data_IF_568965753362
#
_entry.id   IF_568965753362
#
_cell.length_a   1.000
_cell.length_b   1.000
_cell.length_c   1.000
_cell.angle_alpha   90.00
_cell.angle_beta   90.00
_cell.angle_gamma   90.00
#
_symmetry.space_group_name_H-M   'P 1'
#
loop_
_entity.id
_entity.type
_entity.pdbx_description
1 polymer ?
#
# COMPACT_ATOMS: atom_id res chain seq x y z
N UNK A 1 5.83 -21.95 -19.57
CA UNK A 1 4.48 -22.35 -18.77
C UNK A 1 3.63 -21.34 -18.68
N UNK A 2 2.56 -20.81 -19.21
CA UNK A 2 1.62 -19.94 -19.29
C UNK A 2 0.72 -20.68 -18.21
N UNK A 3 0.79 -19.81 -16.71
CA UNK A 3 -0.67 -20.49 -15.97
C UNK A 3 -1.22 -19.39 -15.50
N UNK A 4 -2.78 -19.84 -16.11
CA UNK A 4 -3.60 -18.74 -15.90
C UNK A 4 -4.09 -18.07 -14.73
N UNK A 5 -4.44 -16.63 -15.13
CA UNK A 5 -4.95 -15.75 -14.47
C UNK A 5 -6.67 -15.34 -14.88
N UNK A 6 -7.96 -15.97 -15.13
CA UNK A 6 -9.33 -15.69 -15.60
C UNK A 6 -9.43 -15.29 -15.01
N UNK A 7 -10.34 -14.58 -14.68
CA UNK A 7 -10.92 -12.99 -15.91
C UNK A 7 -11.19 -11.70 -15.05
N UNK A 8 -10.56 -10.99 -14.99
CA UNK A 8 -11.49 -9.45 -15.50
C UNK A 8 -11.71 -9.93 -17.12
N UNK A 9 -13.21 -9.08 -16.95
CA UNK A 9 -13.95 -9.28 -18.29
C UNK A 9 -13.23 -8.68 -19.50
N UNK A 10 -13.81 -9.38 -20.40
CA UNK A 10 -12.83 -9.62 -22.01
C UNK A 10 -12.79 -8.02 -22.78
N UNK A 11 -13.02 -6.95 -21.71
CA UNK A 11 -12.81 -5.43 -22.00
C UNK A 11 -12.46 -4.69 -20.62
N UNK A 12 -11.71 -5.53 -19.63
CA UNK A 12 -10.90 -4.63 -18.92
C UNK A 12 -9.90 -3.86 -19.58
N UNK A 13 -9.52 -2.63 -19.34
CA UNK A 13 -8.10 -1.84 -19.31
C UNK A 13 -7.23 -2.06 -17.98
N UNK A 14 -5.60 -2.70 -18.63
CA UNK A 14 -4.27 -2.52 -17.78
C UNK A 14 -4.33 -0.56 -17.24
N UNK A 15 -3.86 -0.83 -15.71
CA UNK A 15 -3.76 0.04 -14.59
C UNK A 15 -2.15 0.77 -15.63
N UNK A 16 -2.39 2.12 -16.09
CA UNK A 16 -1.09 2.52 -16.52
C UNK A 16 0.39 3.05 -15.66
N UNK A 17 0.96 3.08 -16.52
CA UNK A 17 2.70 3.11 -16.02
C UNK A 17 3.41 4.31 -15.22
N UNK A 18 1.99 4.65 -13.93
CA UNK A 18 2.18 6.00 -12.93
C UNK A 18 2.21 6.95 -13.23
N UNK A 19 2.97 7.81 -12.50
CA UNK A 19 2.51 9.14 -12.22
C UNK A 19 1.69 10.58 -12.04
N UNK A 20 0.60 9.59 -11.66
CA UNK A 20 -0.94 10.01 -10.68
C UNK A 20 -0.60 10.00 -9.29
N UNK A 21 -1.27 11.19 -8.75
CA UNK A 21 -1.77 11.39 -7.47
C UNK A 21 -2.88 10.72 -7.24
N UNK A 22 -3.27 10.23 -7.77
CA UNK A 22 -4.75 9.39 -7.96
C UNK A 22 -4.62 8.17 -8.59
N UNK A 23 -4.83 7.02 -8.04
CA UNK A 23 -4.62 5.98 -8.67
C UNK A 23 -6.07 4.54 -8.34
N UNK A 24 -6.77 4.21 -8.97
CA UNK A 24 -8.37 3.57 -8.66
C UNK A 24 -8.69 2.43 -9.49
N UNK A 25 -7.48 1.58 -9.41
CA UNK A 25 -7.53 0.19 -10.28
C UNK A 25 -8.65 -0.98 -9.82
N UNK A 26 -8.55 -1.05 -8.49
CA UNK A 26 -10.11 -1.82 -8.09
C UNK A 26 -12.02 -0.96 -8.44
N UNK A 27 -11.59 0.16 -7.84
CA UNK A 27 -12.63 1.26 -8.20
C UNK A 27 -13.23 0.98 -9.98
N UNK A 28 -12.35 1.20 -10.30
CA UNK A 28 -11.98 1.65 -11.77
C UNK A 28 -12.58 0.12 -12.72
N UNK A 29 -12.54 -1.22 -11.96
CA UNK A 29 -12.39 -2.16 -12.28
C UNK A 29 -11.40 -3.07 -13.42
N UNK A 30 -10.43 -2.27 -13.12
CA UNK A 30 -9.50 -2.83 -14.34
C UNK A 30 -8.76 -4.10 -14.26
N UNK A 31 -7.98 -4.71 -15.19
CA UNK A 31 -7.52 -5.98 -14.96
C UNK A 31 -7.16 -6.58 -13.83
N UNK A 32 -7.46 -7.78 -13.69
CA UNK A 32 -6.99 -9.28 -12.56
C UNK A 32 -5.55 -8.64 -12.98
N UNK A 33 -4.74 -8.49 -11.82
CA UNK A 33 -3.55 -8.77 -11.57
C UNK A 33 -2.72 -9.28 -11.11
N UNK A 34 -1.60 -9.70 -10.71
CA UNK A 34 -1.21 -10.83 -10.30
C UNK A 34 -0.60 -9.82 -8.96
N UNK A 35 -0.70 -8.98 -8.50
CA UNK A 35 -0.57 -7.94 -7.14
C UNK A 35 -1.49 -7.33 -7.54
N UNK A 36 -2.22 -6.09 -6.08
CA UNK A 36 -2.65 -5.64 -6.02
C UNK A 36 -2.44 -4.83 -4.90
N UNK A 37 -2.41 -3.36 -4.59
CA UNK A 37 -1.39 -3.02 -3.59
C UNK A 37 -2.67 -1.66 -3.12
N UNK A 38 -3.52 -1.42 -1.94
CA UNK A 38 -3.99 -0.76 -1.32
C UNK A 38 -3.25 -0.05 -0.46
N UNK A 39 -3.09 1.30 -1.06
CA UNK A 39 -2.10 2.31 -0.68
C UNK A 39 -3.06 3.61 0.21
N UNK A 40 -2.56 4.26 1.27
CA UNK A 40 -3.14 5.34 2.23
C UNK A 40 -2.13 6.45 2.01
N UNK A 41 -2.18 7.60 1.25
CA UNK A 41 -1.25 8.71 1.26
C UNK A 41 -1.16 9.17 3.05
N UNK A 42 -0.21 10.21 3.01
CA UNK A 42 0.12 10.99 3.81
C UNK A 42 -0.92 12.07 4.16
N UNK A 43 -0.70 12.98 5.61
CA UNK A 43 -1.25 14.05 5.56
C UNK A 43 -1.70 15.29 4.64
N UNK A 44 -2.35 15.55 3.87
CA UNK A 44 -2.05 16.60 3.22
C UNK A 44 -1.63 16.33 1.88
N UNK A 45 -1.60 15.13 1.61
CA UNK A 45 -1.23 14.54 0.42
C UNK A 45 -2.21 14.99 -0.63
N UNK A 46 -2.31 15.32 -1.80
CA UNK A 46 -3.19 15.43 -2.96
C UNK A 46 -3.81 13.73 -3.33
N UNK A 47 -5.13 14.08 -3.78
CA UNK A 47 -5.29 12.62 -4.77
C UNK A 47 -5.86 11.83 -3.71
N UNK A 48 -5.56 10.25 -3.96
CA UNK A 48 -5.75 9.24 -3.06
C UNK A 48 -4.54 8.93 -2.90
N UNK A 49 -3.22 8.46 -3.69
CA UNK A 49 -2.03 7.43 -2.85
C UNK A 49 -0.86 9.24 -3.16
N UNK A 50 -1.29 9.85 -2.91
CA UNK A 50 0.24 11.73 -3.12
C UNK A 50 0.85 11.14 -4.00
N UNK A 51 2.19 11.93 -3.46
CA UNK A 51 3.03 12.06 -3.69
C UNK A 51 4.72 11.44 -3.78
N UNK A 52 4.70 11.09 -2.26
CA UNK A 52 5.98 11.13 -1.49
C UNK A 52 6.41 9.61 -1.76
N UNK A 53 5.75 8.73 -1.12
CA UNK A 53 6.00 7.36 -0.94
C UNK A 53 5.63 5.99 -2.07
N UNK A 54 4.42 6.62 -2.10
CA UNK A 54 3.23 5.63 -3.18
C UNK A 54 3.98 5.48 -4.22
N UNK A 55 3.93 6.57 -5.51
CA UNK A 55 4.33 6.89 -6.65
C UNK A 55 5.67 6.19 -6.69
N UNK A 56 6.24 6.84 -6.54
CA UNK A 56 7.74 6.20 -6.42
C UNK A 56 7.48 4.86 -6.37
N UNK A 57 7.07 3.88 -5.40
CA UNK A 57 7.16 2.77 -5.13
C UNK A 57 6.19 1.47 -6.10
N UNK A 58 5.05 2.12 -6.75
CA UNK A 58 4.68 1.96 -7.72
C UNK A 58 5.40 1.66 -9.18
N UNK A 59 5.91 2.81 -9.25
CA UNK A 59 6.66 2.94 -10.49
C UNK A 59 7.74 1.93 -10.28
N UNK A 60 8.55 1.62 -9.57
CA UNK A 60 9.60 0.94 -9.34
C UNK A 60 8.91 -0.49 -9.35
N UNK A 61 7.96 -0.81 -8.70
CA UNK A 61 6.70 -2.44 -8.83
C UNK A 61 6.75 -1.98 -10.18
N UNK A 62 6.00 -1.42 -10.78
CA UNK A 62 5.69 -1.63 -12.37
C UNK A 62 6.57 -2.15 -12.94
N UNK A 63 7.77 -1.38 -13.03
CA UNK A 63 9.23 -1.43 -13.62
C UNK A 63 9.80 -2.83 -13.81
N UNK A 64 9.67 -3.67 -12.34
CA UNK A 64 10.28 -5.15 -12.24
C UNK A 64 9.08 -6.40 -12.81
N UNK A 65 8.38 -5.66 -12.37
CA UNK A 65 7.31 -7.33 -12.97
C UNK A 65 6.17 -6.88 -14.31
N UNK A 66 6.12 -5.31 -14.62
CA UNK A 66 5.60 -5.21 -15.60
C UNK A 66 4.35 -4.44 -15.28
N UNK A 67 3.36 -3.39 -16.09
CA UNK A 67 2.49 -2.33 -16.03
C UNK A 67 1.09 -3.69 -15.71
N UNK A 68 1.15 -4.63 -16.52
CA UNK A 68 -0.26 -5.45 -16.56
C UNK A 68 -0.26 -6.82 -15.98
N UNK A 69 0.56 -6.44 -14.79
CA UNK A 69 0.89 -7.72 -13.47
C UNK A 69 0.64 -6.73 -12.03
N UNK A 70 0.20 -4.79 -12.07
CA UNK A 70 0.29 -4.46 -10.99
C UNK A 70 -0.84 -3.64 -10.76
N UNK A 71 -1.81 -3.43 -10.24
CA UNK A 71 -3.12 -2.73 -9.64
C UNK A 71 -2.53 -2.17 -8.68
N UNK A 72 -3.39 -0.52 -8.89
CA UNK A 72 -3.23 0.15 -7.43
C UNK A 72 -4.27 1.22 -7.48
N UNK A 73 -5.11 0.64 -6.00
CA UNK A 73 -6.01 1.57 -5.72
C UNK A 73 -5.49 2.45 -4.28
N UNK A 74 -5.81 3.78 -4.37
CA UNK A 74 -5.81 4.53 -3.30
C UNK A 74 -7.12 4.27 -2.36
N UNK A 75 -6.55 4.64 -1.07
CA UNK A 75 -7.72 4.97 -0.35
C UNK A 75 -8.30 6.54 -0.33
N UNK A 76 -9.52 6.25 -0.66
CA UNK A 76 -10.08 7.92 -0.82
C UNK A 76 -10.72 8.01 0.79
N UNK A 77 -10.04 9.01 0.89
CA UNK A 77 -9.83 9.45 2.76
C UNK A 77 -9.60 10.64 2.89
N UNK A 78 -9.78 12.10 3.77
CA UNK A 78 -9.63 12.84 3.98
C UNK A 78 -7.85 13.29 3.90
N UNK A 79 -7.14 12.52 4.80
CA UNK A 79 -5.41 12.62 4.57
C UNK A 79 -5.55 14.26 5.89
N UNK A 80 -6.52 14.48 6.71
CA UNK A 80 -6.55 15.70 7.25
C UNK A 80 -5.99 15.65 8.43
N UNK A 81 -5.04 17.03 9.03
CA UNK A 81 -4.36 17.31 10.16
C UNK A 81 -5.88 16.20 11.02
N UNK A 82 -6.83 16.74 11.34
CA UNK A 82 -7.19 15.82 12.35
C UNK A 82 -7.70 14.60 12.42
N UNK A 83 -7.43 14.01 11.09
CA UNK A 83 -7.33 12.49 10.84
C UNK A 83 -5.89 11.66 11.83
N UNK A 84 -5.34 12.91 12.14
CA UNK A 84 -4.35 11.61 12.70
C UNK A 84 -4.69 11.89 14.33
N UNK A 85 -5.15 12.61 14.69
CA UNK A 85 -5.62 12.68 16.36
C UNK A 85 -6.67 11.37 16.14
N UNK A 86 -7.27 10.94 15.87
CA UNK A 86 -8.08 9.61 15.34
C UNK A 86 -7.67 8.59 14.87
N UNK A 87 -5.87 8.19 14.37
CA UNK A 87 -5.36 7.05 14.57
C UNK A 87 -5.94 6.87 12.84
N UNK A 88 -5.87 7.40 11.53
CA UNK A 88 -6.40 6.83 10.88
C UNK A 88 -7.71 6.20 10.57
N UNK A 89 -8.84 6.57 11.76
CA UNK A 89 -10.19 6.00 11.70
C UNK A 89 -11.03 6.40 10.30
N UNK A 90 -10.51 7.51 9.82
CA UNK A 90 -11.48 7.80 8.64
C UNK A 90 -11.39 6.67 7.84
N UNK A 91 -9.62 6.27 7.34
CA UNK A 91 -9.24 5.26 6.38
C UNK A 91 -9.19 4.11 6.41
N UNK A 92 -9.32 3.62 7.79
CA UNK A 92 -9.48 2.23 7.91
C UNK A 92 -10.35 1.54 7.09
N UNK A 93 -11.51 1.77 7.63
CA UNK A 93 -12.74 1.16 6.99
C UNK A 93 -12.86 1.58 5.35
N UNK A 94 -12.27 1.92 4.54
CA UNK A 94 -11.90 2.55 3.23
C UNK A 94 -11.02 1.36 2.75
N UNK A 95 -9.60 0.86 3.47
CA UNK A 95 -8.84 0.19 3.03
C UNK A 95 -9.44 -1.05 3.46
N UNK A 96 -10.14 -1.80 4.37
CA UNK A 96 -10.60 -2.99 4.75
C UNK A 96 -12.02 -3.41 3.27
N UNK A 97 -12.72 -1.89 2.73
CA UNK A 97 -13.83 -2.28 1.71
C UNK A 97 -12.75 -2.78 0.41
N UNK A 98 -11.72 -1.85 0.61
CA UNK A 98 -11.05 -1.91 -0.61
C UNK A 98 -10.60 -3.46 -0.81
N UNK A 99 -10.23 -3.74 0.00
CA UNK A 99 -9.05 -5.15 0.05
C UNK A 99 -10.15 -6.25 -0.08
N UNK A 100 -11.64 -5.91 0.63
CA UNK A 100 -12.45 -6.89 0.41
C UNK A 100 -12.75 -7.12 -1.34
N UNK A 101 -12.98 -5.25 -1.87
CA UNK A 101 -13.50 -5.64 -3.43
C UNK A 101 -12.73 -6.16 -4.44
N UNK A 102 -11.32 -6.03 -3.71
CA UNK A 102 -10.35 -6.48 -4.63
C UNK A 102 -10.19 -8.05 -4.89
N UNK A 103 -10.26 -8.73 -3.47
CA UNK A 103 -10.50 -10.11 -3.90
C UNK A 103 -11.93 -10.80 -4.46
N UNK A 104 -12.90 -9.44 -3.99
CA UNK A 104 -14.19 -10.19 -4.28
C UNK A 104 -13.96 -10.53 -6.23
N UNK A 105 -13.38 -8.92 -6.72
CA UNK A 105 -13.50 -9.12 -8.62
C UNK A 105 -11.80 -9.92 -9.01
N UNK A 106 -11.22 -10.27 -7.94
CA UNK A 106 -9.90 -10.88 -8.71
C UNK A 106 -9.13 -11.72 -7.43
N UNK A 107 -9.76 -12.98 -7.31
CA UNK A 107 -9.68 -13.78 -6.33
C UNK A 107 -7.73 -14.35 -5.91
N UNK A 108 -7.43 -14.22 -7.19
CA UNK A 108 -6.07 -14.93 -7.35
C UNK A 108 -5.02 -13.83 -7.30
N UNK A 109 -5.71 -12.34 -6.61
CA UNK A 109 -4.61 -11.62 -6.91
C UNK A 109 -4.06 -11.48 -4.74
N UNK A 110 -2.62 -10.90 -5.32
CA UNK A 110 -1.69 -10.99 -4.07
C UNK A 110 -1.84 -10.01 -3.36
N UNK A 111 -2.87 -9.33 -2.28
CA UNK A 111 -2.97 -7.96 -1.50
C UNK A 111 -1.70 -7.57 -0.84
N UNK A 112 -1.13 -6.38 -1.15
CA UNK A 112 -0.50 -5.77 -0.44
C UNK A 112 -1.39 -4.58 0.36
N UNK A 113 -1.14 -4.03 1.65
CA UNK A 113 -1.61 -2.99 2.60
C UNK A 113 -0.60 -2.15 2.64
N UNK A 114 -0.56 -0.87 2.50
CA UNK A 114 0.49 0.04 2.30
C UNK A 114 -0.06 1.29 2.79
N UNK A 115 0.92 2.34 3.48
CA UNK A 115 0.80 3.43 4.27
C UNK A 115 1.88 4.01 4.53
N UNK A 116 2.03 5.88 4.28
CA UNK A 116 2.60 6.57 4.63
C UNK A 116 2.07 7.45 5.63
N UNK A 117 2.87 8.24 6.71
CA UNK A 117 2.64 8.94 7.72
C UNK A 117 1.26 8.76 8.01
N UNK A 118 -0.15 9.31 8.27
CA UNK A 118 -0.54 8.90 8.90
C UNK A 118 -1.63 8.19 7.99
N UNK A 119 -1.51 7.84 6.58
CA UNK A 119 -1.59 6.43 6.04
C UNK A 119 -1.13 4.94 6.46
N UNK A 120 -0.32 5.05 7.25
CA UNK A 120 0.44 3.87 8.10
C UNK A 120 -0.34 3.78 9.40
N UNK A 121 -1.05 4.46 10.25
CA UNK A 121 -2.27 4.77 10.95
C UNK A 121 -3.34 4.12 10.54
N UNK A 122 -3.51 4.51 9.07
CA UNK A 122 -4.84 3.85 8.37
C UNK A 122 -5.01 1.94 8.32
N UNK A 123 -3.22 1.58 7.90
CA UNK A 123 -3.31 0.40 7.57
C UNK A 123 -3.21 -0.20 9.05
N UNK A 124 -2.68 -0.06 10.10
CA UNK A 124 -2.83 -0.03 11.47
C UNK A 124 -4.42 -0.16 11.95
N UNK A 125 -5.51 1.21 11.55
CA UNK A 125 -7.02 1.05 12.28
C UNK A 125 -7.66 -0.21 11.23
N UNK A 126 -7.30 -0.31 10.08
CA UNK A 126 -7.80 -1.50 9.46
C UNK A 126 -7.79 -2.91 9.70
N UNK A 127 -6.89 -3.13 10.68
CA UNK A 127 -6.37 -4.55 11.44
C UNK A 127 -7.28 -4.43 12.86
N UNK A 128 -6.54 -3.33 13.28
CA UNK A 128 -7.46 -3.32 14.70
C UNK A 128 -8.38 -2.79 14.98
N UNK A 129 -9.39 -2.35 14.27
CA UNK A 129 -10.35 -2.19 14.39
C UNK A 129 -11.89 -1.84 13.22
N UNK A 130 -10.92 -2.48 11.56
CA UNK A 130 -11.74 -2.89 10.83
C UNK A 130 -12.11 -4.53 10.61
N UNK A 131 -11.24 -5.58 11.24
CA UNK A 131 -11.46 -6.54 11.34
C UNK A 131 -10.62 -7.12 9.77
N UNK A 132 -10.07 -6.67 9.21
CA UNK A 132 -9.13 -6.77 8.45
C UNK A 132 -7.95 -8.00 9.10
N UNK A 133 -7.65 -9.50 8.15
CA UNK A 133 -6.91 -10.14 8.54
C UNK A 133 -5.98 -10.61 8.10
N UNK A 134 -5.02 -11.36 8.41
CA UNK A 134 -3.45 -11.80 7.90
C UNK A 134 -3.69 -12.58 7.06
N UNK A 135 -4.86 -13.08 6.45
CA UNK A 135 -4.99 -14.49 5.86
C UNK A 135 -5.99 -13.83 4.49
N UNK A 136 -5.84 -12.18 4.78
CA UNK A 136 -6.80 -11.49 3.51
C UNK A 136 -5.40 -10.79 2.72
N UNK A 137 -4.20 -10.54 3.26
CA UNK A 137 -2.95 -10.29 2.21
C UNK A 137 -2.03 -10.70 2.42
N UNK A 138 -0.85 -10.55 1.99
CA UNK A 138 0.47 -11.35 1.72
C UNK A 138 1.69 -10.28 2.07
N UNK A 139 1.07 -8.77 2.55
CA UNK A 139 2.28 -8.21 3.47
C UNK A 139 1.64 -6.55 3.47
N UNK A 140 2.50 -5.86 4.36
CA UNK A 140 2.28 -4.68 4.90
C UNK A 140 3.65 -3.71 4.39
N UNK A 141 3.65 -2.72 3.80
CA UNK A 141 4.96 -1.86 3.94
C UNK A 141 4.51 -0.21 4.21
N UNK A 142 4.92 0.00 5.00
CA UNK A 142 4.63 1.21 6.35
C UNK A 142 6.43 2.46 6.22
N UNK A 143 5.74 3.42 5.50
CA UNK A 143 6.51 4.32 5.47
C UNK A 143 6.36 5.63 6.49
N UNK A 144 7.69 5.94 7.19
CA UNK A 144 7.31 7.06 8.09
C UNK A 144 5.94 6.70 9.52
N UNK A 145 6.18 5.57 9.82
CA UNK A 145 4.77 5.23 10.52
C UNK A 145 4.84 5.70 11.81
N UNK A 146 4.21 6.26 12.62
CA UNK A 146 4.03 7.47 14.00
C UNK A 146 3.39 5.86 14.63
N UNK A 147 3.13 4.66 14.49
CA UNK A 147 2.67 3.58 15.27
C UNK A 147 3.63 2.20 15.19
N UNK A 148 4.92 1.98 14.86
CA UNK A 148 6.30 1.62 14.20
C UNK A 148 6.67 0.63 15.45
N UNK A 149 6.22 1.45 16.67
CA UNK A 149 6.30 0.56 18.13
C UNK A 149 5.29 -0.54 18.25
N UNK A 150 4.45 -0.34 17.60
CA UNK A 150 2.72 -1.69 17.04
C UNK A 150 3.01 -2.64 16.55
N UNK A 151 2.26 -4.27 16.66
CA UNK A 151 2.47 -4.77 15.33
C UNK A 151 1.48 -4.51 14.72
N UNK A 152 1.07 -4.87 13.51
CA UNK A 152 0.23 -4.85 12.63
C UNK A 152 -0.54 -5.85 12.47
N UNK A 153 -1.70 -5.77 13.36
CA UNK A 153 -2.91 -6.77 13.68
C UNK A 153 -2.19 -7.91 14.07
N UNK A 154 -2.14 -8.79 12.78
CA UNK A 154 -2.34 -10.57 13.59
C UNK A 154 -0.70 -11.10 12.35
N UNK A 155 -0.61 -9.80 11.52
CA UNK A 155 0.33 -9.85 10.71
C UNK A 155 1.59 -10.30 11.35
N UNK A 156 2.57 -11.61 11.02
CA UNK A 156 3.83 -12.04 11.05
C UNK A 156 4.71 -10.83 10.80
N UNK A 157 5.90 -10.38 11.46
CA UNK A 157 6.49 -9.40 11.21
C UNK A 157 7.57 -9.44 9.47
N UNK A 158 8.08 -10.68 9.97
CA UNK A 158 8.52 -10.72 8.40
C UNK A 158 7.76 -10.49 7.10
N UNK A 159 6.39 -10.25 7.37
CA UNK A 159 5.51 -10.12 6.54
C UNK A 159 4.85 -8.48 6.57
N UNK A 160 5.83 -8.00 7.82
CA UNK A 160 5.60 -6.24 7.53
C UNK A 160 7.06 -5.85 7.17
N UNK A 161 7.36 -4.56 6.16
CA UNK A 161 8.36 -3.77 6.72
C UNK A 161 8.19 -2.12 6.38
N UNK A 162 8.91 -2.30 7.33
CA UNK A 162 8.63 -0.79 7.69
C UNK A 162 9.87 0.12 7.40
N UNK A 163 9.57 1.65 7.32
CA UNK A 163 10.59 2.34 6.63
C UNK A 163 10.70 3.78 7.35
N UNK A 164 11.24 3.71 8.55
CA UNK A 164 11.47 4.67 9.36
C UNK A 164 12.73 5.45 8.71
N UNK A 165 13.09 7.10 8.69
CA UNK A 165 14.51 7.51 8.09
C UNK A 165 15.30 7.94 9.35
N UNK A 166 16.64 7.98 9.16
CA UNK A 166 17.39 8.65 10.21
C UNK A 166 17.09 10.11 11.32
N UNK A 167 16.08 10.64 10.44
CA UNK A 167 15.75 12.11 11.01
C UNK A 167 13.97 12.43 11.36
N UNK A 168 13.69 11.11 11.30
CA UNK A 168 12.09 11.28 10.94
C UNK A 168 11.57 11.49 12.56
N UNK A 169 11.54 12.05 12.71
CA UNK A 169 11.15 12.58 14.16
C UNK A 169 9.22 12.03 14.42
N UNK A 170 9.00 11.50 13.38
CA UNK A 170 6.98 11.18 13.39
C UNK A 170 7.49 9.65 13.60
N UNK A 171 7.91 8.89 12.91
CA UNK A 171 8.26 7.22 13.63
C UNK A 171 9.14 7.49 14.73
N UNK A 172 10.23 7.84 14.97
CA UNK A 172 11.22 8.47 15.95
C UNK A 172 11.41 7.00 16.15
N UNK A 173 11.85 5.66 15.53
CA UNK A 173 12.18 4.57 15.68
C UNK A 173 13.24 4.55 14.51
N UNK A 174 14.32 5.07 13.86
CA UNK A 174 15.38 4.50 12.66
C UNK A 174 15.14 3.27 11.76
N UNK A 175 15.12 2.76 11.06
CA UNK A 175 15.26 0.99 10.79
C UNK A 175 16.71 0.95 10.12
N UNK A 176 17.34 2.17 9.35
CA UNK A 176 18.91 1.89 8.81
C UNK A 176 18.79 1.82 7.62
N UNK A 177 17.55 1.92 6.71
CA UNK A 177 17.89 1.79 5.16
C UNK A 177 17.65 2.87 4.58
N UNK A 178 16.90 4.15 5.47
CA UNK A 178 16.32 5.51 4.81
C UNK A 178 17.39 6.16 5.59
N UNK A 179 17.59 7.28 4.69
CA UNK A 179 18.40 8.24 5.17
C UNK A 179 17.56 9.59 5.07
N UNK A 180 17.93 10.35 6.10
CA UNK A 180 17.56 11.56 6.04
C UNK A 180 15.74 11.90 6.89
N UNK A 181 14.74 12.47 6.28
CA UNK A 181 13.85 12.54 7.78
C UNK A 181 12.31 12.37 6.65
N UNK A 182 11.17 12.68 7.10
CA UNK A 182 9.87 12.03 6.59
C UNK A 182 9.82 12.55 5.03
N UNK A 183 10.26 13.32 4.65
CA UNK A 183 9.75 13.26 3.29
C UNK A 183 10.94 12.51 2.24
N UNK A 184 11.53 11.64 2.62
CA UNK A 184 12.70 10.92 2.17
C UNK A 184 12.89 9.92 1.53
N UNK A 185 11.06 9.34 1.42
CA UNK A 185 10.62 8.15 1.38
C UNK A 185 10.93 7.38 -0.11
N UNK A 186 10.50 8.42 -0.72
CA UNK A 186 10.87 8.50 -2.55
C UNK A 186 12.51 7.43 -2.46
N UNK A 187 13.50 7.36 -1.88
CA UNK A 187 14.50 7.20 -1.99
C UNK A 187 14.87 5.37 -1.67
N UNK A 188 13.82 4.93 -0.90
CA UNK A 188 13.29 3.55 -0.56
C UNK A 188 12.62 2.82 -1.45
N UNK A 189 12.21 2.70 -2.48
CA UNK A 189 10.70 2.88 -3.88
C UNK A 189 11.82 0.79 -4.15
N UNK A 190 12.34 0.90 -4.41
CA UNK A 190 13.14 -0.40 -4.75
C UNK A 190 12.76 -1.45 -3.85
N UNK A 191 13.67 -0.35 -2.72
CA UNK A 191 13.51 -1.95 -1.25
C UNK A 191 12.22 -2.37 -1.28
N UNK A 192 11.46 -1.30 -1.33
CA UNK A 192 9.57 -1.56 -0.78
C UNK A 192 9.02 -2.33 -2.10
N UNK A 193 9.34 -2.03 -3.20
CA UNK A 193 8.90 -2.84 -4.16
C UNK A 193 9.31 -4.40 -4.00
N UNK A 194 10.83 -4.86 -4.09
CA UNK A 194 11.19 -5.84 -3.72
C UNK A 194 10.75 -6.60 -2.08
N UNK A 195 10.76 -6.15 -1.48
CA UNK A 195 9.40 -6.40 -0.83
C UNK A 195 8.49 -7.20 -1.21
N UNK A 196 7.69 -6.24 -1.98
CA UNK A 196 6.45 -6.54 -2.12
C UNK A 196 6.46 -7.49 -3.05
N UNK A 197 7.31 -7.78 -4.22
CA UNK A 197 7.29 -8.73 -4.98
C UNK A 197 7.77 -10.37 -4.13
N UNK A 198 8.65 -10.50 -3.39
CA UNK A 198 8.82 -11.32 -2.46
C UNK A 198 7.68 -12.00 -1.31
N UNK A 199 6.97 -10.47 -0.76
CA UNK A 199 5.31 -11.17 0.20
C UNK A 199 4.96 -11.79 -0.84
N UNK A 200 4.46 -11.40 -1.63
CA UNK A 200 3.51 -11.99 -2.89
C UNK A 200 3.80 -13.27 -3.72
N UNK A 201 4.83 -13.48 -3.20
CA UNK A 201 6.07 -14.89 -3.90
C UNK A 201 5.97 -14.88 -5.68
N UNK A 202 6.21 -13.71 -5.94
CA UNK A 202 6.43 -13.29 -7.73
C UNK A 202 7.83 -12.88 -7.76
N UNK A 203 8.82 -13.39 -7.19
CA UNK A 203 10.43 -13.44 -7.14
C UNK A 203 10.81 -14.88 -8.03
#
# INVERSE_FOLDING_TARGET
GSTGGGTAGENCTPQGNGGSSTENGVKDKNCCTDVTVIFARGTGETGNVGTVSGPPMFKSLRSKLGADRVTVQGVDYPASAAGNANLGAAGGPQMAASVAAALAQCPSTKIIVSGYSQGAMVVHNAFSAQGLKSSQVSGAVLFGDPLIRSGVGDLAKDKVKEFCGSSDTVCGSPTGDVSGGHLSYGSVADQAADFVIAAAGLS
#
